data_IF_350414007601
#
_entry.id   IF_350414007601
#
_cell.length_a   1.000
_cell.length_b   1.000
_cell.length_c   1.000
_cell.angle_alpha   90.00
_cell.angle_beta   90.00
_cell.angle_gamma   90.00
#
_symmetry.space_group_name_H-M   'P 1'
#
loop_
_entity.id
_entity.type
_entity.pdbx_description
1 polymer ?
#
# COMPACT_ATOMS: atom_id res chain seq x y z
N UNK A 1 -40.16 5.24 4.84
CA UNK A 1 -38.84 4.97 4.11
C UNK A 1 -38.87 3.78 3.01
N UNK A 2 -38.31 3.83 1.52
CA UNK A 2 -38.69 2.86 0.69
C UNK A 2 -37.78 1.96 0.88
N UNK A 3 -38.39 0.13 1.29
CA UNK A 3 -37.28 -0.87 1.58
C UNK A 3 -36.40 -0.89 0.33
N UNK A 4 -36.76 -0.45 -0.65
CA UNK A 4 -35.35 -0.18 -2.16
C UNK A 4 -34.12 0.26 -1.64
N UNK A 5 -34.63 2.02 -1.07
CA UNK A 5 -33.63 2.50 -1.03
C UNK A 5 -32.88 2.24 0.44
N UNK A 6 -32.91 1.21 1.47
CA UNK A 6 -32.26 0.86 2.53
C UNK A 6 -31.45 0.00 1.77
N UNK A 7 -31.94 -1.06 0.85
CA UNK A 7 -31.05 -2.02 0.06
C UNK A 7 -30.24 -1.90 -0.34
N UNK A 8 -30.46 -0.27 -1.25
CA UNK A 8 -29.46 -0.43 -1.97
C UNK A 8 -28.31 0.81 -1.48
N UNK A 9 -28.65 1.09 -0.02
CA UNK A 9 -28.24 1.84 0.80
C UNK A 9 -26.97 0.42 1.49
N UNK A 10 -27.44 -0.35 1.93
CA UNK A 10 -26.62 -1.37 2.40
C UNK A 10 -25.75 -1.92 1.76
N UNK A 11 -25.97 -2.52 0.61
CA UNK A 11 -24.84 -2.72 -0.38
C UNK A 11 -24.31 -1.60 -0.74
N UNK A 12 -24.15 -0.44 -0.67
CA UNK A 12 -23.36 0.57 -1.09
C UNK A 12 -22.04 0.61 -0.18
N UNK A 13 -22.67 0.63 1.37
CA UNK A 13 -22.29 0.41 2.43
C UNK A 13 -20.97 -0.73 2.21
N UNK A 14 -21.44 -2.08 2.43
CA UNK A 14 -20.55 -3.19 2.35
C UNK A 14 -19.51 -3.16 1.04
N UNK A 15 -19.81 -2.19 0.05
CA UNK A 15 -18.78 -2.29 -0.55
C UNK A 15 -17.61 -1.32 -0.83
N UNK A 16 -18.00 -0.48 0.28
CA UNK A 16 -17.40 1.12 0.89
C UNK A 16 -16.26 0.75 1.31
N UNK A 17 -17.12 -0.41 2.74
CA UNK A 17 -16.25 -1.09 3.68
C UNK A 17 -15.29 -1.84 2.77
N UNK A 18 -15.57 -2.73 1.83
CA UNK A 18 -14.41 -3.68 1.78
C UNK A 18 -13.36 -3.14 0.85
N UNK A 19 -13.76 -2.16 -0.42
CA UNK A 19 -12.89 -0.86 -0.72
C UNK A 19 -11.88 -0.40 0.13
N UNK A 20 -12.28 0.07 1.38
CA UNK A 20 -10.91 0.81 2.67
C UNK A 20 -10.57 -0.95 3.75
N UNK A 21 -11.08 -2.00 3.98
CA UNK A 21 -10.41 -2.46 4.08
C UNK A 21 -9.29 -3.46 3.21
N UNK A 22 -9.43 -3.12 1.94
CA UNK A 22 -8.49 -4.08 1.35
C UNK A 22 -7.41 -2.88 0.55
N UNK A 23 -7.84 -1.90 1.01
CA UNK A 23 -7.12 -0.51 0.47
C UNK A 23 -6.21 -0.82 1.61
N UNK A 24 -6.43 -0.93 2.66
CA UNK A 24 -6.57 -1.09 4.76
C UNK A 24 -4.55 -1.78 4.12
N UNK A 25 -4.94 -3.36 3.40
CA UNK A 25 -4.69 -4.26 3.41
C UNK A 25 -3.74 -4.50 2.47
N UNK A 26 -3.94 -3.55 1.50
CA UNK A 26 -2.75 -3.59 0.37
C UNK A 26 -1.63 -2.74 0.88
N UNK A 27 -2.20 -1.26 2.02
CA UNK A 27 -1.19 -0.57 2.38
C UNK A 27 0.42 -1.31 3.80
N UNK A 28 -0.94 -2.11 4.25
CA UNK A 28 0.02 -2.57 5.44
C UNK A 28 1.64 -3.28 5.38
N UNK A 29 1.35 -4.34 4.18
CA UNK A 29 3.06 -4.70 3.49
C UNK A 29 3.90 -3.21 2.82
N UNK A 30 2.92 -2.63 1.97
CA UNK A 30 3.38 -2.12 1.12
C UNK A 30 4.24 -1.09 1.67
N UNK A 31 3.69 0.30 2.73
CA UNK A 31 4.26 0.83 3.54
C UNK A 31 5.47 0.66 3.75
N UNK A 32 6.05 -0.15 4.95
CA UNK A 32 7.08 -0.51 5.19
C UNK A 32 8.39 -1.07 4.37
N UNK A 33 8.10 -1.04 3.27
CA UNK A 33 8.97 -2.15 1.67
C UNK A 33 8.94 -0.78 1.04
N UNK A 34 7.89 0.10 0.65
CA UNK A 34 8.30 1.45 0.39
C UNK A 34 9.34 2.04 1.02
N UNK A 35 9.26 2.42 2.33
CA UNK A 35 10.07 2.80 3.66
C UNK A 35 11.38 2.20 3.04
N UNK A 36 11.51 1.11 2.98
CA UNK A 36 12.97 0.16 3.05
C UNK A 36 14.00 0.71 1.79
N UNK A 37 12.56 1.05 0.71
CA UNK A 37 14.03 0.84 -0.41
C UNK A 37 13.73 2.75 -0.81
N UNK A 38 13.01 3.66 0.17
CA UNK A 38 13.45 4.97 -0.03
C UNK A 38 14.59 5.38 0.59
N UNK A 39 14.75 4.61 1.89
CA UNK A 39 16.14 4.86 2.44
C UNK A 39 17.14 4.11 2.43
N UNK A 40 17.08 2.79 1.37
CA UNK A 40 18.25 2.46 0.75
C UNK A 40 18.97 2.79 -0.84
N UNK A 41 17.82 3.90 -1.65
CA UNK A 41 17.80 4.31 -2.28
C UNK A 41 19.32 5.19 -2.40
N UNK A 42 19.79 5.49 -3.34
CA UNK A 42 20.72 7.10 -3.40
C UNK A 42 20.32 7.85 -3.28
N UNK A 43 18.89 8.01 -3.72
CA UNK A 43 18.09 9.19 -4.27
C UNK A 43 17.73 9.80 -3.59
N UNK A 44 18.13 10.64 -1.99
CA UNK A 44 18.81 11.54 -1.51
C UNK A 44 17.33 12.18 -1.12
N UNK A 45 16.06 11.31 -1.35
CA UNK A 45 14.78 11.68 -0.67
C UNK A 45 14.74 12.43 0.91
N UNK A 46 14.57 13.87 1.14
CA UNK A 46 14.15 14.55 2.33
C UNK A 46 13.11 13.90 2.93
N UNK A 47 13.22 13.78 4.05
CA UNK A 47 12.37 13.45 5.21
C UNK A 47 10.56 13.87 4.77
N UNK A 48 10.86 15.12 4.69
CA UNK A 48 9.11 15.60 3.74
C UNK A 48 8.61 15.01 2.41
N UNK A 49 9.64 14.94 1.37
CA UNK A 49 9.28 14.22 0.61
C UNK A 49 9.19 12.87 0.64
N UNK A 50 9.45 11.66 1.39
CA UNK A 50 9.24 10.67 1.91
C UNK A 50 7.74 10.69 2.29
N UNK A 51 7.60 11.45 3.30
CA UNK A 51 6.20 11.53 4.16
C UNK A 51 5.32 12.27 3.10
N UNK A 52 5.33 12.62 2.24
CA UNK A 52 4.13 13.40 1.37
C UNK A 52 4.11 12.23 0.38
N UNK A 53 4.92 11.95 0.64
CA UNK A 53 4.61 10.51 -1.23
C UNK A 53 4.28 9.09 -0.49
N UNK A 54 3.81 9.18 0.54
CA UNK A 54 3.09 8.00 1.35
C UNK A 54 1.56 8.77 1.91
N UNK A 55 2.07 10.03 2.15
CA UNK A 55 0.10 10.09 2.31
C UNK A 55 -0.45 10.58 0.89
N UNK A 56 0.08 10.82 0.14
CA UNK A 56 -0.49 10.62 -1.40
C UNK A 56 -0.78 9.68 -1.49
N UNK A 57 0.30 8.34 -1.64
CA UNK A 57 -0.11 7.26 -1.79
C UNK A 57 -0.99 6.64 -1.25
N UNK A 58 -0.72 6.32 0.08
CA UNK A 58 -2.12 6.04 0.68
C UNK A 58 -3.42 6.99 0.65
N UNK A 59 -3.54 8.16 0.22
CA UNK A 59 -4.80 8.77 -0.12
C UNK A 59 -5.18 8.17 -1.47
N UNK A 60 -4.06 8.29 -2.77
CA UNK A 60 -4.46 7.44 -4.02
C UNK A 60 -5.37 6.32 -3.98
N UNK A 61 -4.76 5.54 -3.08
CA UNK A 61 -5.11 3.97 -3.06
C UNK A 61 -6.40 3.98 -2.26
N UNK A 62 -6.70 4.56 -1.01
CA UNK A 62 -8.22 5.03 -0.50
C UNK A 62 -9.03 5.82 -1.71
N UNK A 63 -8.48 6.22 -3.01
CA UNK A 63 -9.24 7.46 -3.42
C UNK A 63 -10.04 6.37 -4.90
N UNK A 64 -9.63 5.22 -5.05
CA UNK A 64 -9.58 4.00 -5.79
C UNK A 64 -8.64 3.47 -6.30
N UNK A 65 -7.58 4.10 -6.28
CA UNK A 65 -6.41 2.79 -6.84
C UNK A 65 -6.13 1.42 -6.28
N UNK A 66 -6.74 1.50 -4.59
CA UNK A 66 -6.74 0.15 -3.85
C UNK A 66 -7.62 -0.87 -4.64
N UNK A 67 -8.75 -0.19 -4.92
CA UNK A 67 -9.98 -0.51 -5.94
C UNK A 67 -9.23 -1.59 -7.06
N UNK A 68 -8.51 -0.69 -8.52
CA UNK A 68 -8.35 -0.80 -9.35
C UNK A 68 -7.56 -2.30 -9.37
N UNK A 69 -6.44 -2.14 -8.26
CA UNK A 69 -5.69 -3.02 -7.93
C UNK A 69 -6.21 -4.81 -7.44
N UNK A 70 -7.28 -4.63 -6.67
CA UNK A 70 -8.00 -5.53 -6.33
C UNK A 70 -9.01 -6.13 -7.79
N UNK A 71 -9.46 -5.30 -8.30
CA UNK A 71 -10.01 -6.07 -9.59
C UNK A 71 -9.55 -6.04 -10.75
N UNK A 72 -8.11 -5.72 -10.92
CA UNK A 72 -7.60 -5.86 -11.80
C UNK A 72 -6.46 -7.41 -11.74
N UNK A 73 -6.65 -7.61 -10.14
CA UNK A 73 -5.92 -9.18 -9.80
C UNK A 73 -6.56 -10.39 -9.90
N UNK A 74 -8.06 -9.70 -9.41
CA UNK A 74 -8.93 -10.98 -8.95
C UNK A 74 -9.41 -11.36 -10.71
N UNK A 75 -9.44 -10.65 -11.89
CA UNK A 75 -9.68 -10.89 -13.05
C UNK A 75 -9.17 -11.45 -13.71
N UNK A 76 -7.29 -10.91 -13.65
CA UNK A 76 -6.09 -11.63 -14.05
C UNK A 76 -6.28 -13.11 -13.51
N UNK A 77 -6.14 -13.49 -12.07
CA UNK A 77 -6.92 -14.73 -11.24
C UNK A 77 -7.43 -15.24 -12.22
N UNK A 78 -8.64 -14.82 -12.66
CA UNK A 78 -10.28 -15.36 -13.32
C UNK A 78 -9.55 -15.76 -14.93
N UNK A 79 -8.77 -15.07 -15.59
CA UNK A 79 -8.86 -15.27 -16.94
C UNK A 79 -7.26 -16.22 -17.20
N UNK A 80 -6.24 -16.38 -16.07
CA UNK A 80 -5.01 -17.78 -16.06
C UNK A 80 -5.83 -19.02 -15.37
N UNK A 81 -6.88 -18.77 -14.62
CA UNK A 81 -7.60 -19.86 -14.03
C UNK A 81 -6.58 -20.13 -13.09
N UNK A 82 -6.14 -19.58 -12.04
CA UNK A 82 -5.27 -19.32 -10.62
C UNK A 82 -6.44 -19.95 -9.87
N UNK A 83 -6.00 -21.15 -9.44
CA UNK A 83 -6.97 -21.51 -8.36
C UNK A 83 -6.37 -22.29 -7.37
N UNK A 84 -5.23 -22.87 -7.25
CA UNK A 84 -4.04 -23.24 -5.94
C UNK A 84 -3.88 -22.23 -5.30
N UNK A 85 -3.48 -22.16 -3.96
CA UNK A 85 -2.75 -21.03 -3.50
C UNK A 85 -1.35 -20.85 -3.64
N UNK A 86 -0.25 -22.00 -4.04
CA UNK A 86 0.60 -21.77 -4.31
C UNK A 86 0.86 -20.94 -5.96
N UNK A 87 -0.14 -21.43 -6.96
CA UNK A 87 -0.23 -20.48 -8.10
C UNK A 87 -0.78 -18.96 -7.79
N UNK A 88 -1.72 -19.00 -6.51
CA UNK A 88 -2.54 -17.62 -6.55
C UNK A 88 -0.52 -16.65 -5.91
N UNK A 89 0.08 -17.45 -5.13
CA UNK A 89 1.15 -16.55 -4.77
C UNK A 89 1.88 -16.26 -5.72
N UNK A 90 2.12 -17.19 -6.59
CA UNK A 90 3.20 -17.16 -7.96
C UNK A 90 2.46 -15.68 -8.71
N UNK A 91 1.43 -15.70 -8.72
CA UNK A 91 0.35 -14.95 -9.68
C UNK A 91 0.54 -13.68 -9.65
N UNK A 92 0.42 -13.52 -7.77
CA UNK A 92 0.10 -11.99 -7.04
C UNK A 92 1.42 -11.46 -7.23
N UNK A 93 2.63 -12.11 -7.32
CA UNK A 93 3.84 -11.08 -6.90
C UNK A 93 4.09 -11.11 -8.57
N UNK A 94 3.67 -11.92 -9.65
CA UNK A 94 3.86 -11.41 -10.76
C UNK A 94 3.34 -10.18 -11.42
N UNK A 95 1.64 -10.17 -11.17
CA UNK A 95 0.94 -9.28 -11.03
C UNK A 95 1.54 -8.07 -10.08
N UNK A 96 1.82 -8.35 -8.86
CA UNK A 96 2.57 -6.95 -8.71
C UNK A 96 4.01 -6.21 -9.45
N UNK A 97 4.37 -6.99 -9.55
CA UNK A 97 5.74 -6.66 -10.57
C UNK A 97 4.79 -5.69 -11.89
N UNK A 98 4.17 -6.55 -12.28
CA UNK A 98 3.32 -6.12 -13.62
C UNK A 98 2.71 -4.21 -13.10
N UNK A 99 2.52 -4.35 -12.24
CA UNK A 99 1.11 -3.71 -12.02
C UNK A 99 2.28 -2.11 -11.70
N UNK A 100 3.71 -2.54 -10.88
CA UNK A 100 4.56 -1.28 -10.50
C UNK A 100 5.10 -0.81 -11.78
N UNK A 101 6.11 -1.85 -12.36
CA UNK A 101 6.01 -1.72 -14.18
C UNK A 101 5.05 -0.51 -14.76
N UNK A 102 3.62 -0.54 -14.61
CA UNK A 102 2.65 0.28 -14.99
C UNK A 102 3.43 1.88 -14.07
N UNK A 103 2.58 1.40 -12.96
CA UNK A 103 2.17 2.43 -11.84
C UNK A 103 3.30 3.70 -11.90
N UNK A 104 4.62 2.68 -11.32
CA UNK A 104 6.02 3.39 -10.91
C UNK A 104 6.30 4.37 -12.05
N UNK A 105 6.47 4.88 -13.31
CA UNK A 105 6.67 5.86 -14.17
C UNK A 105 5.86 6.75 -13.89
N UNK A 106 4.45 6.60 -13.78
CA UNK A 106 3.24 7.84 -14.00
C UNK A 106 3.86 8.33 -12.33
N UNK A 107 3.99 7.64 -11.11
CA UNK A 107 4.40 8.30 -9.93
C UNK A 107 5.54 9.02 -9.79
N UNK A 108 6.28 8.54 -10.37
CA UNK A 108 7.86 9.36 -10.74
C UNK A 108 7.76 10.00 -11.45
N UNK A 109 7.14 10.49 -12.27
CA UNK A 109 6.91 11.78 -13.25
C UNK A 109 5.95 12.81 -12.43
N UNK A 110 4.90 12.25 -11.22
CA UNK A 110 3.96 12.67 -10.87
C UNK A 110 4.43 13.86 -9.92
N UNK A 111 5.52 12.74 -8.87
CA UNK A 111 6.42 13.43 -8.38
C UNK A 111 8.02 14.14 -8.12
N UNK A 112 7.85 14.71 -9.97
CA UNK A 112 9.08 15.94 -10.05
C UNK A 112 9.91 15.17 -11.26
N UNK A 113 10.12 13.37 -10.99
CA UNK A 113 10.96 13.20 -11.86
C UNK A 113 10.76 13.61 -13.49
N UNK A 114 11.66 13.92 -14.30
CA UNK A 114 11.98 14.13 -15.45
C UNK A 114 12.90 13.64 -16.14
N UNK A 115 13.73 12.74 -16.19
CA UNK A 115 14.77 11.53 -16.32
C UNK A 115 14.99 10.71 -16.72
N UNK A 116 14.73 10.10 -17.75
CA UNK A 116 14.24 8.58 -18.60
C UNK A 116 15.24 7.65 -17.45
N UNK A 117 16.67 8.13 -17.54
CA UNK A 117 17.32 7.06 -16.57
C UNK A 117 16.80 6.72 -15.52
N UNK A 118 16.82 7.69 -14.78
CA UNK A 118 16.37 7.51 -12.99
C UNK A 118 14.74 6.86 -13.27
N UNK A 119 14.07 7.57 -14.26
CA UNK A 119 12.48 7.02 -13.96
C UNK A 119 12.36 5.44 -14.43
N UNK A 120 13.06 4.82 -15.28
CA UNK A 120 13.87 3.58 -15.59
C UNK A 120 14.50 2.57 -14.65
N UNK A 121 15.78 3.07 -14.14
CA UNK A 121 15.85 2.93 -12.86
C UNK A 121 14.92 2.10 -11.81
N UNK A 122 14.05 3.49 -11.47
CA UNK A 122 13.28 3.15 -10.27
C UNK A 122 12.04 2.17 -10.14
N UNK A 123 11.49 2.66 -11.51
CA UNK A 123 10.99 1.46 -11.94
C UNK A 123 10.97 0.25 -12.38
N UNK A 124 12.18 -0.36 -13.00
CA UNK A 124 12.96 -1.38 -12.83
C UNK A 124 13.18 -2.41 -11.22
N UNK A 125 13.58 -1.39 -10.09
CA UNK A 125 13.85 -1.89 -8.69
C UNK A 125 12.09 -1.79 -8.11
N UNK A 126 11.11 -1.30 -8.59
CA UNK A 126 9.89 -1.31 -7.71
C UNK A 126 8.95 -2.36 -8.48
N UNK A 127 9.62 -2.72 -9.83
CA UNK A 127 9.00 -4.19 -10.55
C UNK A 127 9.50 -5.54 -9.62
N UNK A 128 10.70 -5.10 -9.68
CA UNK A 128 11.18 -6.13 -8.89
C UNK A 128 10.94 -6.47 -7.55
N UNK A 129 10.49 -5.17 -6.83
CA UNK A 129 9.74 -5.40 -5.18
C UNK A 129 8.46 -5.79 -5.20
N UNK A 130 8.03 -5.82 -6.58
CA UNK A 130 6.71 -5.50 -7.06
C UNK A 130 6.47 -7.22 -6.97
N UNK A 131 7.42 -8.16 -7.01
CA UNK A 131 7.75 -9.81 -6.72
C UNK A 131 7.03 -10.08 -5.33
N UNK A 132 7.67 -9.21 -4.00
CA UNK A 132 7.55 -9.78 -2.50
C UNK A 132 6.33 -8.87 -2.39
N UNK A 133 6.39 -7.37 -2.56
CA UNK A 133 4.98 -7.00 -2.19
C UNK A 133 3.17 -7.62 -2.95
N UNK A 134 3.39 -7.69 -4.21
CA UNK A 134 2.43 -8.68 -4.75
C UNK A 134 2.08 -10.07 -3.90
N UNK A 135 2.84 -10.85 -3.75
CA UNK A 135 2.59 -12.15 -2.93
C UNK A 135 1.66 -11.65 -1.43
N UNK A 136 2.88 -10.35 -0.91
CA UNK A 136 2.28 -10.42 0.47
C UNK A 136 0.82 -9.65 0.27
N UNK A 137 0.49 -8.69 -0.69
CA UNK A 137 -0.41 -8.08 -0.92
C UNK A 137 -1.69 -8.94 -1.04
N UNK A 138 -1.84 -9.96 -1.99
CA UNK A 138 -2.59 -10.41 -2.01
C UNK A 138 -3.10 -11.61 -1.08
N UNK A 139 -2.42 -12.06 0.01
CA UNK A 139 -2.10 -12.70 0.95
C UNK A 139 -3.17 -11.54 1.75
N UNK A 140 -2.72 -10.62 2.03
CA UNK A 140 -3.14 -9.29 2.88
C UNK A 140 -4.01 -9.46 2.80
N UNK A 141 -4.71 -8.96 1.44
CA UNK A 141 -5.67 -8.73 1.23
C UNK A 141 -7.07 -9.74 1.73
N UNK A 142 -6.60 -10.78 1.44
CA UNK A 142 -7.51 -12.29 1.58
C UNK A 142 -7.97 -12.45 3.00
N UNK A 143 -6.64 -11.91 3.69
CA UNK A 143 -6.34 -12.11 5.47
C UNK A 143 -7.44 -10.90 6.50
N UNK A 144 -7.25 -10.16 5.52
CA UNK A 144 -7.95 -8.82 5.94
C UNK A 144 -9.84 -9.16 5.93
N UNK A 145 -9.99 -9.23 4.47
CA UNK A 145 -11.18 -9.98 4.35
C UNK A 145 -11.82 -10.61 5.38
N UNK A 146 -11.14 -11.90 5.47
CA UNK A 146 -11.54 -12.98 6.23
C UNK A 146 -11.50 -12.11 8.30
N UNK A 147 -10.90 -11.60 8.27
CA UNK A 147 -10.63 -10.99 9.70
C UNK A 147 -11.85 -10.26 9.52
N UNK A 148 -12.45 -9.10 8.73
CA UNK A 148 -13.82 -8.12 9.11
C UNK A 148 -15.11 -9.12 8.76
N UNK A 149 -14.90 -10.75 8.26
CA UNK A 149 -16.47 -11.58 8.00
C UNK A 149 -17.08 -11.17 6.72
N UNK A 150 -15.90 -10.49 5.73
CA UNK A 150 -16.63 -10.13 4.13
C UNK A 150 -15.97 -11.41 3.20
N UNK A 151 -14.71 -11.99 3.18
CA UNK A 151 -14.99 -13.01 2.68
C UNK A 151 -14.22 -14.36 3.42
N UNK A 152 -13.96 -15.70 3.24
CA UNK A 152 -13.40 -16.44 3.69
C UNK A 152 -12.00 -15.92 3.01
N UNK A 153 -10.80 -16.55 3.71
CA UNK A 153 -9.53 -16.81 3.19
C UNK A 153 -9.01 -18.35 2.99
N UNK A 154 -8.72 -18.53 1.96
CA UNK A 154 -8.24 -19.91 1.61
C UNK A 154 -7.01 -20.05 1.93
N UNK A 155 -5.87 -18.81 1.66
CA UNK A 155 -4.22 -19.15 2.37
C UNK A 155 -4.05 -19.04 4.30
N UNK A 156 -4.88 -18.44 4.76
CA UNK A 156 -4.71 -18.90 6.39
C UNK A 156 -4.40 -19.87 7.02
N UNK A 157 -4.24 -20.07 8.39
CA UNK A 157 -4.02 -21.29 8.58
C UNK A 157 -5.11 -21.64 9.46
N UNK A 158 -5.07 -22.80 9.33
CA UNK A 158 -6.44 -23.18 10.10
C UNK A 158 -6.73 -22.90 11.65
N UNK A 159 -5.85 -22.90 12.42
CA UNK A 159 -5.59 -22.19 13.76
C UNK A 159 -5.90 -20.73 14.09
N UNK A 160 -5.57 -19.51 12.74
CA UNK A 160 -6.25 -18.59 12.75
C UNK A 160 -7.44 -18.24 12.35
N UNK A 161 -8.36 -19.38 11.17
CA UNK A 161 -9.63 -18.63 10.69
C UNK A 161 -10.87 -19.54 11.51
N UNK A 162 -10.27 -20.25 12.65
CA UNK A 162 -11.04 -20.38 13.49
C UNK A 162 -11.26 -19.29 14.87
N UNK A 163 -10.16 -18.22 14.78
CA UNK A 163 -10.60 -17.80 16.01
C UNK A 163 -11.61 -17.21 15.97
N UNK A 164 -12.32 -16.57 16.82
CA UNK A 164 -13.55 -15.79 17.37
C UNK A 164 -13.19 -14.42 16.32
N UNK A 165 -14.48 -13.67 16.27
CA UNK A 165 -14.52 -12.26 15.04
C UNK A 165 -13.19 -11.23 15.98
N UNK A 166 -13.45 -10.96 17.07
CA UNK A 166 -12.73 -9.92 17.84
C UNK A 166 -11.13 -10.12 18.13
N UNK A 167 -10.55 -11.48 17.88
CA UNK A 167 -9.38 -12.16 18.05
C UNK A 167 -8.90 -11.21 16.19
N UNK A 168 -9.73 -11.84 15.49
CA UNK A 168 -9.26 -11.42 14.14
C UNK A 168 -8.84 -9.95 14.21
N UNK A 169 -10.30 -9.23 14.81
CA UNK A 169 -10.18 -7.99 14.25
C UNK A 169 -8.42 -7.28 15.45
N UNK A 170 -8.49 -7.70 16.11
CA UNK A 170 -7.19 -7.14 17.27
C UNK A 170 -5.94 -7.68 15.82
N UNK A 171 -5.86 -8.85 15.28
CA UNK A 171 -4.65 -9.09 14.78
C UNK A 171 -4.87 -7.99 13.41
N UNK A 172 -5.72 -7.77 12.99
CA UNK A 172 -5.87 -6.59 11.59
C UNK A 172 -5.17 -5.58 12.37
N UNK A 173 -5.80 -5.18 13.48
CA UNK A 173 -4.91 -3.85 14.08
C UNK A 173 -4.06 -4.02 14.42
N UNK A 174 -3.68 -4.74 15.15
CA UNK A 174 -2.11 -5.42 15.27
C UNK A 174 -1.11 -4.73 14.30
N UNK A 175 -1.63 -5.74 12.74
CA UNK A 175 -0.60 -5.30 11.60
C UNK A 175 -0.59 -3.76 11.44
N UNK A 176 -1.85 -2.94 11.46
CA UNK A 176 -1.58 -2.25 10.79
C UNK A 176 -0.41 -0.94 12.07
N UNK A 177 -0.94 -1.12 13.67
CA UNK A 177 0.03 -0.75 13.97
C UNK A 177 1.59 -1.21 14.11
N UNK A 178 1.75 -2.60 13.59
CA UNK A 178 3.11 -2.85 13.32
C UNK A 178 3.76 -2.33 11.92
N UNK A 179 2.69 -2.58 11.01
CA UNK A 179 3.19 -1.60 9.53
C UNK A 179 3.76 -0.10 10.24
N UNK A 180 2.93 0.95 10.73
CA UNK A 180 3.42 2.08 10.92
C UNK A 180 4.81 2.30 11.76
N UNK A 181 4.90 1.33 13.28
CA UNK A 181 6.11 1.04 13.88
C UNK A 181 7.32 0.94 12.99
N UNK A 182 6.88 -0.21 12.08
CA UNK A 182 7.99 -0.47 11.01
C UNK A 182 8.46 0.52 10.15
N UNK A 183 7.32 1.01 9.93
CA UNK A 183 7.71 2.02 8.81
C UNK A 183 8.79 3.08 9.29
N UNK A 184 7.86 3.72 10.78
CA UNK A 184 8.83 4.76 11.36
C UNK A 184 10.34 4.17 11.80
N UNK A 185 10.57 2.99 12.45
CA UNK A 185 11.69 2.28 12.83
C UNK A 185 12.82 2.49 11.50
N UNK A 186 12.43 2.16 10.39
CA UNK A 186 13.19 2.20 9.29
C UNK A 186 14.17 3.59 8.86
N UNK A 187 13.00 4.88 8.80
CA UNK A 187 13.08 6.04 8.48
C UNK A 187 14.25 6.46 9.65
N UNK A 188 14.30 6.09 11.06
CA UNK A 188 15.25 6.32 11.82
C UNK A 188 16.42 5.42 11.76
N UNK A 189 16.30 4.48 11.33
CA UNK A 189 17.41 3.63 11.00
C UNK A 189 18.44 4.52 10.08
N UNK A 190 17.97 4.80 8.76
CA UNK A 190 18.06 5.15 7.39
C UNK A 190 18.80 6.51 8.27
N UNK A 191 17.63 7.55 8.97
CA UNK A 191 18.71 8.54 9.24
C UNK A 191 19.68 8.20 9.42
N UNK A 192 20.18 7.65 10.82
CA UNK A 192 21.04 7.52 11.44
C UNK A 192 22.32 6.67 11.11
N UNK A 193 22.34 5.44 9.95
CA UNK A 193 23.23 5.03 8.95
C UNK A 193 23.64 6.34 7.87
N UNK A 194 22.61 7.46 7.02
CA UNK A 194 23.25 8.13 6.33
C UNK A 194 23.58 9.50 7.33
N UNK A 195 23.93 9.50 8.56
CA UNK A 195 24.27 10.57 9.57
C UNK A 195 23.52 12.34 9.45
N UNK A 196 22.43 11.83 9.41
CA UNK A 196 21.06 13.20 9.33
C UNK A 196 20.79 13.06 10.89
N UNK A 197 21.15 14.16 11.32
CA UNK A 197 20.67 14.62 12.58
C UNK A 197 19.47 14.62 12.60
N UNK A 198 18.41 13.61 13.21
CA UNK A 198 16.96 13.42 13.62
C UNK A 198 16.47 15.45 13.58
N UNK A 199 15.93 15.65 12.11
CA UNK A 199 15.16 16.80 12.92
C UNK A 199 14.35 16.97 13.76
N UNK A 200 14.29 18.04 14.74
CA UNK A 200 13.26 18.01 15.51
C UNK A 200 11.98 17.97 15.13
N UNK A 201 10.65 17.96 15.96
CA UNK A 201 9.34 17.40 14.80
C UNK A 201 9.12 19.03 14.30
N UNK A 202 9.36 19.70 13.54
CA UNK A 202 9.26 21.04 13.12
C UNK A 202 7.69 20.87 12.53
N UNK A 203 6.59 21.46 13.26
CA UNK A 203 5.35 21.09 12.90
C UNK A 203 5.17 21.52 11.57
N UNK A 204 4.69 20.08 11.10
CA UNK A 204 5.17 19.73 9.65
C UNK A 204 3.72 20.36 8.59
N UNK A 205 3.08 21.09 8.99
CA UNK A 205 1.85 21.62 8.72
C UNK A 205 2.71 23.19 8.30
N UNK A 206 2.98 23.74 8.92
CA UNK A 206 3.81 25.08 8.75
C UNK A 206 4.72 25.18 7.58
N UNK A 207 5.43 24.36 7.19
CA UNK A 207 6.60 24.00 6.45
C UNK A 207 5.81 23.57 5.33
N UNK A 208 4.72 23.20 5.03
CA UNK A 208 3.87 22.49 4.09
C UNK A 208 3.30 24.03 3.23
N UNK A 209 2.69 24.47 4.34
CA UNK A 209 2.19 25.73 3.43
C UNK A 209 2.73 27.20 2.99
N UNK A 210 4.09 26.78 3.92
CA UNK A 210 5.54 27.63 3.40
C UNK A 210 5.76 27.13 1.83
N UNK A 211 6.07 26.02 1.65
CA UNK A 211 6.61 25.29 0.71
C UNK A 211 5.32 25.74 -0.67
N UNK A 212 4.38 25.40 -0.55
CA UNK A 212 3.44 25.47 -1.47
C UNK A 212 2.87 27.37 -1.82
N UNK A 213 3.39 28.49 -1.04
CA UNK A 213 3.34 29.59 -1.11
C UNK A 213 4.33 30.23 -1.55
N UNK A 214 5.79 29.65 -1.68
CA UNK A 214 6.42 30.15 -2.00
C UNK A 214 6.31 30.23 -3.26
N UNK A 215 6.54 31.93 -4.39
CA UNK A 215 6.48 32.22 -5.49
C UNK A 215 8.26 31.05 -6.21
N UNK A 216 7.63 30.37 -6.77
CA UNK A 216 8.74 29.56 -7.96
C UNK A 216 9.13 30.72 -8.62
N UNK A 217 10.05 31.22 -7.70
CA UNK A 217 11.40 32.05 -8.71
C UNK A 217 11.71 31.64 -9.93
N UNK A 218 11.21 31.99 -11.39
CA UNK A 218 11.33 30.92 -12.46
C UNK A 218 12.99 31.08 -12.92
#
# INVERSE_FOLDING_TARGET
MNKKIIELSKKKLKKLYAHAVNSTALLVPGTPIFALFETMSNANYTEAQSTYSRLWGAAVTYFGLGKLYEFGQEKSREFFNIVTDEKKKDHDALYGAAYNAIITPIWAYAVGLREVGPIMWNTACMSALGLVIGGLAGYSMEAYQDFVGLKDSTRLPARIKKQSRTVKLGLASLGVAASIAATEGIYKVGNYIKGVEPSAPKAGLEKIVELNTAPQLK
#
